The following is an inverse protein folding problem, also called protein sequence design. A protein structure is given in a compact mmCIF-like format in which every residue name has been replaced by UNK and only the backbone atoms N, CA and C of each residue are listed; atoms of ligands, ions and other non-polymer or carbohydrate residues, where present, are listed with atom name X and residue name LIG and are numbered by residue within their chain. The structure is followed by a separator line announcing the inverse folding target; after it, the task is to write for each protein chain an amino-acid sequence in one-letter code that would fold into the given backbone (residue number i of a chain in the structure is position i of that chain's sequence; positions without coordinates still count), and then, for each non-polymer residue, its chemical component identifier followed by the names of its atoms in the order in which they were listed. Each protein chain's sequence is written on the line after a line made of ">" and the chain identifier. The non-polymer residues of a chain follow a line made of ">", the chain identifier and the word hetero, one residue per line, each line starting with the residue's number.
data_IF_786693117994
#
_entry.id   IF_786693117994
#
_cell.length_a   1.000
_cell.length_b   1.000
_cell.length_c   1.000
_cell.angle_alpha   90.00
_cell.angle_beta   90.00
_cell.angle_gamma   90.00
#
_symmetry.space_group_name_H-M   'P 1'
#
loop_
_entity.id
_entity.type
_entity.pdbx_description
1 polymer ?
#
# COMPACT_ATOMS: atom_id res chain seq x y z
N UNK A 1 14.94 5.17 -1.12
CA UNK A 1 15.96 4.89 -0.88
C UNK A 1 16.07 5.61 0.53
N UNK A 2 16.44 4.68 1.88
CA UNK A 2 16.77 5.11 3.56
C UNK A 2 18.07 5.88 3.42
N UNK A 3 17.96 6.75 4.27
CA UNK A 3 18.96 7.97 4.50
C UNK A 3 19.08 8.06 6.66
N UNK A 4 20.18 7.71 6.71
CA UNK A 4 20.51 8.47 8.01
C UNK A 4 21.00 9.89 7.99
N UNK A 5 20.46 11.08 8.72
CA UNK A 5 20.91 12.43 9.15
C UNK A 5 20.67 12.68 10.19
N UNK A 6 21.37 13.84 10.64
CA UNK A 6 21.12 14.21 11.79
C UNK A 6 22.11 13.32 12.90
N UNK A 7 23.22 13.33 12.64
CA UNK A 7 24.21 12.00 13.20
C UNK A 7 23.89 10.94 13.90
N UNK A 8 22.36 10.69 13.39
CA UNK A 8 21.74 9.20 13.74
C UNK A 8 20.43 9.81 14.48
N UNK A 9 20.10 11.01 14.48
CA UNK A 9 18.48 11.17 15.25
C UNK A 9 17.32 11.25 14.30
N UNK A 10 17.45 11.02 12.39
CA UNK A 10 17.02 10.89 11.35
C UNK A 10 16.81 10.16 10.74
N UNK A 11 15.63 9.23 10.69
CA UNK A 11 15.85 8.14 9.87
C UNK A 11 15.06 8.99 8.12
N UNK A 12 15.61 9.24 6.85
CA UNK A 12 14.58 9.88 5.95
C UNK A 12 13.93 8.93 4.58
N UNK A 13 13.07 8.52 4.88
CA UNK A 13 12.84 8.20 3.40
C UNK A 13 12.31 8.46 2.34
N UNK A 14 13.23 8.91 1.30
CA UNK A 14 12.84 9.70 0.44
C UNK A 14 12.00 9.71 -0.56
N UNK A 15 11.58 7.82 -1.17
CA UNK A 15 10.06 7.83 -1.70
C UNK A 15 9.74 6.99 -1.11
N UNK A 16 8.71 6.73 -1.06
CA UNK A 16 7.63 6.35 -0.08
C UNK A 16 7.32 4.57 -1.27
N UNK A 17 8.11 3.61 -1.27
CA UNK A 17 7.72 2.49 -1.69
C UNK A 17 7.35 1.19 -0.88
N UNK A 18 6.13 0.88 -1.57
CA UNK A 18 6.09 -1.05 -0.65
C UNK A 18 7.35 -1.55 0.46
N UNK A 19 8.09 -1.73 -0.47
CA UNK A 19 9.35 -2.12 -0.20
C UNK A 19 9.92 -1.80 0.81
N UNK A 20 9.44 -0.58 1.17
CA UNK A 20 10.19 0.23 2.48
C UNK A 20 9.39 0.12 3.47
N UNK A 21 8.02 -0.51 3.28
CA UNK A 21 7.33 -0.59 4.64
C UNK A 21 7.77 -1.86 5.39
N UNK A 22 7.43 -1.71 6.61
CA UNK A 22 8.06 -2.36 8.07
C UNK A 22 7.86 -1.59 9.41
N UNK A 23 8.57 -2.73 10.20
CA UNK A 23 8.83 -2.03 11.64
C UNK A 23 10.12 -1.28 11.80
N UNK A 24 10.09 -0.42 11.85
CA UNK A 24 11.83 0.28 12.31
C UNK A 24 11.73 0.66 13.65
N UNK A 25 13.24 0.61 14.23
CA UNK A 25 13.79 0.95 15.64
C UNK A 25 14.84 1.84 15.62
N UNK A 26 14.32 3.01 16.75
CA UNK A 26 15.07 3.70 16.80
C UNK A 26 16.15 3.41 18.08
N UNK A 27 17.14 3.21 17.89
CA UNK A 27 17.56 2.75 19.53
C UNK A 27 19.12 4.21 20.09
N UNK A 28 18.70 4.12 21.35
CA UNK A 28 19.54 4.99 21.70
C UNK A 28 20.29 4.28 23.31
N UNK A 29 22.03 4.65 22.61
CA UNK A 29 22.51 4.09 23.69
C UNK A 29 23.69 4.88 24.47
N UNK A 30 23.85 4.76 25.48
CA UNK A 30 24.82 5.80 26.44
C UNK A 30 25.25 4.85 27.24
N UNK A 31 26.63 5.30 28.28
CA UNK A 31 27.37 4.03 29.23
C UNK A 31 26.89 3.59 30.47
N UNK A 32 25.24 4.48 30.23
CA UNK A 32 24.50 3.71 31.25
C UNK A 32 23.43 2.23 30.80
N UNK A 33 23.86 2.42 29.49
CA UNK A 33 22.48 1.38 28.83
C UNK A 33 22.06 1.52 27.71
N UNK A 34 20.80 0.73 27.59
CA UNK A 34 20.08 1.33 26.10
C UNK A 34 18.92 1.24 25.75
N UNK A 35 17.85 2.24 25.53
CA UNK A 35 16.71 2.49 24.60
C UNK A 35 16.28 1.86 23.83
N UNK A 36 15.25 1.76 22.94
CA UNK A 36 14.49 1.74 21.98
C UNK A 36 13.28 2.15 21.83
N UNK A 37 12.66 2.71 20.49
CA UNK A 37 11.56 3.09 20.47
C UNK A 37 11.00 2.25 18.96
N UNK A 38 9.74 1.35 19.09
CA UNK A 38 9.49 1.21 17.72
C UNK A 38 8.43 2.09 16.52
N UNK A 39 8.73 1.80 15.88
CA UNK A 39 7.95 2.65 14.40
C UNK A 39 7.11 1.91 13.52
N UNK A 40 5.88 1.72 13.24
CA UNK A 40 5.53 0.67 12.32
C UNK A 40 5.21 1.99 10.72
N UNK A 41 6.10 1.86 9.71
CA UNK A 41 5.85 2.47 8.18
C UNK A 41 4.83 1.72 7.38
N UNK A 42 3.44 2.65 6.92
CA UNK A 42 2.87 1.96 6.09
C UNK A 42 2.83 2.62 4.79
N UNK A 43 2.86 2.17 3.64
CA UNK A 43 3.21 2.66 2.39
C UNK A 43 1.77 2.27 1.80
N UNK A 44 0.57 3.80 1.82
CA UNK A 44 -0.72 3.38 1.13
C UNK A 44 -0.46 3.60 -0.56
N UNK A 45 -0.90 2.69 -1.30
CA UNK A 45 -1.35 2.59 -3.03
C UNK A 45 -2.50 2.76 -3.07
N UNK A 46 -2.48 3.45 -3.71
CA UNK A 46 -4.51 4.07 -4.16
C UNK A 46 -4.38 2.76 -5.29
N UNK A 47 -5.65 2.31 -5.47
CA UNK A 47 -6.59 1.46 -6.19
C UNK A 47 -6.06 1.88 -7.32
N UNK A 48 -5.94 1.14 -8.06
CA UNK A 48 -6.11 0.54 -9.48
C UNK A 48 -6.76 -0.63 -10.04
N UNK A 49 -7.93 -0.69 -11.08
CA UNK A 49 -8.46 -1.36 -11.80
C UNK A 49 -7.53 -2.13 -12.92
N UNK A 50 -6.98 -3.55 -12.48
CA UNK A 50 -6.41 -4.34 -12.87
C UNK A 50 -6.81 -5.38 -13.52
N UNK A 51 -7.84 -5.95 -13.84
CA UNK A 51 -8.90 -6.82 -14.80
C UNK A 51 -9.40 -6.17 -16.08
N UNK A 52 -9.76 -7.17 -16.92
CA UNK A 52 -10.07 -6.67 -18.28
C UNK A 52 -11.55 -5.65 -17.38
N UNK A 53 -11.33 -4.45 -17.77
CA UNK A 53 -12.51 -3.75 -18.12
C UNK A 53 -13.48 -4.44 -18.52
N UNK A 54 -14.98 -5.30 -18.51
CA UNK A 54 -15.45 -5.14 -19.39
C UNK A 54 -15.48 -4.32 -20.64
N UNK A 55 -14.90 -4.05 -21.72
CA UNK A 55 -15.28 -3.81 -22.80
C UNK A 55 -16.79 -4.12 -23.11
N UNK A 56 -17.39 -3.41 -24.15
CA UNK A 56 -19.02 -3.39 -24.06
C UNK A 56 -19.51 -5.16 -24.56
N UNK A 57 -20.22 -5.86 -23.26
CA UNK A 57 -19.98 -7.20 -23.43
C UNK A 57 -21.77 -6.84 -23.78
N UNK A 58 -21.80 -7.94 -25.05
CA UNK A 58 -23.38 -8.12 -25.76
C UNK A 58 -23.69 -9.87 -25.38
N UNK A 59 -24.91 -9.54 -24.95
CA UNK A 59 -25.98 -10.89 -24.10
C UNK A 59 -27.01 -11.06 -25.02
N UNK A 60 -27.83 -12.44 -25.10
CA UNK A 60 -28.75 -12.53 -26.20
C UNK A 60 -29.77 -12.65 -24.90
N UNK A 61 -30.75 -11.80 -24.65
CA UNK A 61 -32.01 -11.84 -23.50
C UNK A 61 -32.28 -12.90 -23.55
N UNK A 62 -32.72 -12.97 -21.92
CA UNK A 62 -32.53 -14.09 -20.82
C UNK A 62 -31.72 -14.97 -20.72
N UNK A 63 -30.30 -14.71 -21.52
CA UNK A 63 -29.42 -14.94 -20.82
C UNK A 63 -28.44 -14.63 -20.04
N UNK A 64 -27.13 -15.36 -18.72
CA UNK A 64 -27.15 -14.46 -17.88
C UNK A 64 -25.65 -13.87 -18.35
N UNK A 65 -25.42 -13.17 -17.68
CA UNK A 65 -23.72 -12.37 -18.07
C UNK A 65 -23.56 -12.43 -16.44
N UNK A 66 -21.92 -12.31 -16.73
CA UNK A 66 -20.63 -12.27 -15.33
C UNK A 66 -19.66 -11.38 -15.79
N UNK A 67 -19.56 -10.19 -15.03
CA UNK A 67 -19.10 -9.04 -15.18
C UNK A 67 -17.75 -9.09 -13.99
N UNK A 68 -16.78 -8.60 -14.59
CA UNK A 68 -15.85 -8.99 -13.73
C UNK A 68 -14.90 -7.61 -13.55
N UNK A 69 -14.74 -7.63 -12.06
CA UNK A 69 -14.03 -6.33 -11.97
C UNK A 69 -12.27 -6.49 -10.58
N UNK A 70 -11.52 -6.37 -10.83
CA UNK A 70 -10.42 -6.65 -10.61
C UNK A 70 -9.19 -5.53 -10.34
N UNK A 71 -9.64 -4.74 -8.73
CA UNK A 71 -8.90 -3.91 -8.10
C UNK A 71 -7.66 -4.47 -7.02
N UNK A 72 -6.40 -3.59 -7.67
CA UNK A 72 -5.12 -3.87 -6.39
C UNK A 72 -5.08 -2.96 -6.01
N UNK A 73 -4.46 -2.77 -4.63
CA UNK A 73 -4.31 -1.50 -3.80
C UNK A 73 -3.86 -1.60 -2.45
N UNK A 74 -3.27 -1.03 -2.01
CA UNK A 74 -2.86 -1.32 -0.77
C UNK A 74 -3.52 -0.05 0.67
N UNK A 75 -4.41 -0.18 1.36
CA UNK A 75 -4.81 -1.94 1.94
C UNK A 75 -5.91 -2.29 0.70
N UNK A 76 -6.30 -3.60 0.59
CA UNK A 76 -6.86 -4.17 -0.27
C UNK A 76 -8.12 -3.25 -0.58
N UNK A 77 -8.60 -2.57 -1.72
CA UNK A 77 -9.78 -1.89 -2.04
C UNK A 77 -10.86 -2.69 -1.70
N UNK A 78 -12.34 -2.13 -1.20
CA UNK A 78 -13.79 -2.77 -1.79
C UNK A 78 -14.14 -2.53 -3.00
N UNK A 79 -14.28 -3.17 -4.21
CA UNK A 79 -15.30 -2.83 -5.41
C UNK A 79 -16.75 -2.72 -5.40
N UNK A 80 -17.23 -1.76 -5.75
CA UNK A 80 -18.69 -1.35 -5.79
C UNK A 80 -19.51 -1.27 -7.13
N UNK A 81 -20.35 -2.04 -7.53
CA UNK A 81 -21.03 -1.81 -9.10
C UNK A 81 -22.08 -0.50 -9.07
N UNK A 82 -22.21 0.33 -10.04
CA UNK A 82 -22.84 1.31 -10.27
C UNK A 82 -23.99 0.85 -11.85
N UNK A 83 -25.18 1.48 -11.45
CA UNK A 83 -25.90 1.27 -12.60
C UNK A 83 -26.64 2.78 -12.81
N UNK A 84 -26.70 3.27 -13.86
CA UNK A 84 -27.32 4.29 -14.54
C UNK A 84 -28.59 4.17 -14.95
#
# INVERSE_FOLDING_TARGET
>A
PLKILSNGWTLQVLTAQVSEMGRYVCVAENVAGSAEKHFNLNVHVPPLIVGVSPENVTVVVNNFVSLSCEATGFPPPTPSWLND
#
